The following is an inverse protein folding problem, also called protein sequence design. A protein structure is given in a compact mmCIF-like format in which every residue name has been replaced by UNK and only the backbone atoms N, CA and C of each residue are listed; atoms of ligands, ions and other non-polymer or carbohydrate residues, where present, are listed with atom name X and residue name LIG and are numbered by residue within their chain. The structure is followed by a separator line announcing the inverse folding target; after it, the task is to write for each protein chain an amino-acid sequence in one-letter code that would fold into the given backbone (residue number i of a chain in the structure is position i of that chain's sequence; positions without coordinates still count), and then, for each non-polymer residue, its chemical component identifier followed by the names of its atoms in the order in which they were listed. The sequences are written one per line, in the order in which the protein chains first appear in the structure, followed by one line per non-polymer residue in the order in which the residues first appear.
data_IF_434987728454
#
_entry.id   IF_434987728454
#
_cell.length_a   1.000
_cell.length_b   1.000
_cell.length_c   1.000
_cell.angle_alpha   90.00
_cell.angle_beta   90.00
_cell.angle_gamma   90.00
#
_symmetry.space_group_name_H-M   'P 1'
#
loop_
_entity.id
_entity.type
_entity.pdbx_description
1 polymer ?
#
# COMPACT_ATOMS: atom_id res chain seq x y z
N UNK A 1 -20.17 -10.86 -4.53
CA UNK A 1 -19.09 -9.54 -4.77
C UNK A 1 -18.86 -9.67 -6.46
N UNK A 2 -18.42 -10.52 -7.12
CA UNK A 2 -18.56 -10.37 -8.65
C UNK A 2 -19.61 -9.35 -9.27
N UNK A 3 -20.76 -9.46 -9.52
CA UNK A 3 -22.02 -8.88 -9.87
C UNK A 3 -21.73 -7.65 -9.36
N UNK A 4 -21.79 -7.12 -8.09
CA UNK A 4 -21.44 -5.87 -7.50
C UNK A 4 -20.41 -4.96 -7.86
N UNK A 5 -19.08 -5.98 -8.50
CA UNK A 5 -17.77 -5.72 -8.59
C UNK A 5 -18.59 -4.90 -10.01
N UNK A 6 -18.73 -6.02 -11.35
CA UNK A 6 -19.15 -5.47 -12.83
C UNK A 6 -19.93 -4.13 -12.92
N UNK A 7 -20.95 -4.22 -12.36
CA UNK A 7 -21.56 -3.22 -11.90
C UNK A 7 -21.48 -1.86 -11.77
N UNK A 8 -20.71 -2.14 -10.51
CA UNK A 8 -19.51 -0.53 -10.62
C UNK A 8 -18.37 -0.62 -11.35
N UNK A 9 -17.89 -1.27 -11.73
CA UNK A 9 -16.83 -0.76 -12.87
C UNK A 9 -17.52 -0.27 -14.28
N UNK A 10 -18.83 -0.83 -14.99
CA UNK A 10 -19.44 -0.53 -15.78
C UNK A 10 -19.99 1.44 -15.38
N UNK A 11 -20.60 1.57 -14.45
CA UNK A 11 -21.41 2.47 -14.11
C UNK A 11 -20.03 3.83 -13.54
N UNK A 12 -18.86 3.59 -13.02
CA UNK A 12 -18.36 4.48 -12.41
C UNK A 12 -16.70 4.70 -13.20
N UNK A 13 -16.70 3.73 -13.66
CA UNK A 13 -15.11 3.32 -14.74
C UNK A 13 -15.84 3.46 -16.06
N UNK A 14 -16.79 3.21 -16.41
CA UNK A 14 -17.35 3.35 -18.04
C UNK A 14 -16.41 2.02 -18.80
N UNK A 15 -16.27 1.04 -18.18
CA UNK A 15 -15.71 -0.18 -18.85
C UNK A 15 -16.91 -0.69 -19.51
N UNK A 16 -16.30 -1.73 -20.46
CA UNK A 16 -17.46 -2.26 -21.43
C UNK A 16 -17.49 -3.96 -20.56
N UNK A 17 -18.47 -4.45 -20.63
CA UNK A 17 -18.81 -6.03 -19.73
C UNK A 17 -18.02 -6.86 -20.68
N UNK A 18 -17.24 -6.98 -21.87
CA UNK A 18 -15.94 -7.82 -21.50
C UNK A 18 -14.59 -7.47 -21.22
N UNK A 19 -14.68 -6.07 -20.94
CA UNK A 19 -13.09 -5.68 -20.13
C UNK A 19 -13.77 -6.02 -18.65
N UNK A 20 -14.55 -6.14 -18.22
CA UNK A 20 -15.44 -6.80 -16.82
C UNK A 20 -15.36 -8.43 -16.55
N UNK A 21 -13.95 -8.89 -16.73
CA UNK A 21 -13.94 -10.90 -16.85
C UNK A 21 -13.93 -11.35 -15.38
N UNK A 22 -14.44 -12.49 -15.37
CA UNK A 22 -14.38 -12.73 -13.85
C UNK A 22 -12.97 -13.44 -13.87
N UNK A 23 -11.83 -13.33 -14.83
CA UNK A 23 -10.72 -13.83 -14.53
C UNK A 23 -9.69 -12.42 -13.92
N UNK A 24 -10.09 -11.23 -14.35
CA UNK A 24 -9.76 -9.92 -14.22
C UNK A 24 -10.01 -9.79 -12.63
N UNK A 25 -10.94 -9.36 -12.03
CA UNK A 25 -11.77 -9.52 -10.82
C UNK A 25 -11.05 -10.72 -9.95
N UNK A 26 -10.50 -12.00 -10.39
CA UNK A 26 -10.01 -12.73 -9.64
C UNK A 26 -8.40 -12.29 -9.30
N UNK A 27 -7.68 -12.44 -10.56
CA UNK A 27 -6.52 -11.53 -10.65
C UNK A 27 -6.21 -10.44 -9.56
N UNK A 28 -7.33 -9.37 -9.47
CA UNK A 28 -7.02 -7.73 -9.02
C UNK A 28 -7.48 -8.00 -7.55
N UNK A 29 -8.76 -8.84 -7.21
CA UNK A 29 -9.52 -8.65 -5.97
C UNK A 29 -9.72 -10.10 -5.18
N UNK A 30 -9.34 -11.09 -5.61
CA UNK A 30 -8.73 -12.45 -5.03
C UNK A 30 -7.89 -13.14 -4.85
N UNK A 31 -6.95 -13.20 -5.79
CA UNK A 31 -5.58 -13.90 -5.45
C UNK A 31 -4.86 -12.84 -5.31
N UNK A 32 -4.35 -12.91 -3.85
CA UNK A 32 -3.69 -12.39 -3.11
C UNK A 32 -1.75 -13.20 -3.10
N UNK A 33 -0.63 -12.14 -3.00
CA UNK A 33 0.53 -12.96 -2.78
C UNK A 33 0.65 -13.09 -0.82
N UNK A 34 -0.29 -12.32 -0.35
CA UNK A 34 -0.20 -12.61 1.01
C UNK A 34 -0.66 -13.81 1.84
N UNK A 35 0.74 -14.70 2.50
CA UNK A 35 0.20 -15.78 3.46
C UNK A 35 -0.75 -15.58 4.36
N UNK A 36 -1.84 -15.85 4.53
CA UNK A 36 -2.71 -16.04 5.72
C UNK A 36 -2.34 -16.47 6.72
N UNK A 37 -2.27 -15.71 7.83
CA UNK A 37 -1.86 -16.83 9.27
C UNK A 37 -2.65 -16.03 10.52
N UNK A 38 -2.07 -16.71 11.53
CA UNK A 38 -2.78 -16.33 12.64
C UNK A 38 -1.88 -16.32 14.12
N UNK A 39 -2.22 -15.28 15.05
CA UNK A 39 -1.08 -15.10 16.30
C UNK A 39 -1.60 -15.26 17.29
N UNK A 40 -1.50 -15.93 18.39
CA UNK A 40 -2.43 -15.90 19.47
C UNK A 40 -2.52 -14.56 19.88
N UNK A 41 -1.42 -13.09 19.89
CA UNK A 41 -1.97 -12.05 20.08
C UNK A 41 -2.98 -11.10 19.15
N UNK A 42 -3.01 -11.78 17.90
CA UNK A 42 -3.15 -11.22 16.80
C UNK A 42 -4.79 -11.02 16.42
N UNK A 43 -4.94 -10.04 15.44
CA UNK A 43 -6.51 -9.96 15.52
C UNK A 43 -7.76 -11.28 14.76
N UNK A 44 -8.41 -11.31 15.49
CA UNK A 44 -9.58 -12.19 15.90
C UNK A 44 -9.39 -13.42 14.17
N UNK A 45 -9.84 -12.54 13.37
CA UNK A 45 -9.62 -13.23 11.51
C UNK A 45 -8.06 -13.50 10.96
N UNK A 46 -7.31 -12.98 11.88
CA UNK A 46 -6.02 -13.21 11.21
C UNK A 46 -5.34 -12.21 10.50
N UNK A 47 -3.95 -12.44 9.61
CA UNK A 47 -3.55 -11.54 8.85
C UNK A 47 -3.73 -11.94 7.46
N UNK A 48 -3.70 -10.97 6.59
CA UNK A 48 -4.14 -11.58 4.90
C UNK A 48 -5.29 -10.61 4.81
N UNK A 49 -5.68 -11.06 3.64
CA UNK A 49 -6.66 -10.40 2.85
C UNK A 49 -7.97 -10.74 2.62
N UNK A 50 -8.89 -10.06 2.76
CA UNK A 50 -10.58 -10.27 2.91
C UNK A 50 -11.22 -8.83 2.49
N UNK A 51 -12.33 -9.66 1.71
CA UNK A 51 -13.66 -8.99 1.79
C UNK A 51 -14.67 -9.06 2.51
N UNK A 52 -14.45 -7.10 3.00
CA UNK A 52 -15.72 -6.92 4.18
C UNK A 52 -16.52 -6.71 3.32
N UNK A 53 -17.68 -7.22 3.61
CA UNK A 53 -19.15 -6.84 2.64
C UNK A 53 -20.51 -6.06 3.39
N UNK A 54 -20.68 -5.79 2.92
CA UNK A 54 -21.79 -4.70 3.28
C UNK A 54 -23.44 -5.04 2.85
N UNK A 55 -24.00 -5.46 3.55
CA UNK A 55 -25.57 -6.69 3.32
C UNK A 55 -26.64 -5.06 3.55
N UNK A 56 -27.73 -5.09 2.83
CA UNK A 56 -29.05 -4.36 3.27
C UNK A 56 -29.86 -5.20 2.43
N UNK A 57 -31.06 -5.23 3.37
CA UNK A 57 -31.54 -5.97 3.45
C UNK A 57 -32.34 -7.66 2.30
N UNK A 58 -31.13 -8.30 3.23
CA UNK A 58 -30.48 -9.72 2.42
C UNK A 58 -29.53 -9.40 0.84
N UNK A 59 -29.74 -8.28 0.38
CA UNK A 59 -28.93 -7.42 -0.94
C UNK A 59 -27.19 -7.02 0.07
N UNK A 60 -26.13 -7.86 -0.98
CA UNK A 60 -25.19 -7.17 -0.64
C UNK A 60 -24.51 -5.38 -1.70
N UNK A 61 -24.48 -4.90 -1.36
CA UNK A 61 -24.86 -3.63 -1.44
C UNK A 61 -23.13 -2.73 -1.70
N UNK A 62 -22.26 -3.45 -1.08
CA UNK A 62 -20.86 -3.02 -1.11
C UNK A 62 -19.88 -3.98 -0.77
N UNK A 63 -18.63 -3.82 -1.12
CA UNK A 63 -17.45 -4.59 -0.85
C UNK A 63 -15.71 -3.49 -0.44
N UNK A 64 -15.94 -3.84 0.54
CA UNK A 64 -14.26 -3.19 0.85
C UNK A 64 -13.24 -4.62 0.82
N UNK A 65 -12.24 -4.32 -0.24
CA UNK A 65 -10.77 -5.13 -0.43
C UNK A 65 -10.21 -4.49 0.52
N UNK A 66 -9.44 -4.94 1.84
CA UNK A 66 -8.61 -5.17 2.79
C UNK A 66 -7.48 -6.15 3.15
N UNK A 67 -6.43 -5.40 3.77
CA UNK A 67 -5.45 -5.97 3.93
C UNK A 67 -5.31 -6.12 5.44
N UNK A 68 -5.32 -7.01 6.24
CA UNK A 68 -5.03 -6.89 7.40
C UNK A 68 -3.53 -7.30 7.83
N UNK A 69 -2.63 -6.33 7.94
CA UNK A 69 -1.58 -5.99 8.67
C UNK A 69 -0.87 -6.08 9.75
N UNK A 70 0.18 -6.58 10.51
CA UNK A 70 0.95 -6.42 11.60
C UNK A 70 0.63 -4.96 12.28
N UNK A 71 0.86 -3.82 11.30
CA UNK A 71 0.56 -2.59 11.96
C UNK A 71 -0.48 -1.89 11.04
N UNK A 72 -1.33 -2.11 10.66
CA UNK A 72 -2.55 -1.43 9.55
C UNK A 72 -3.47 -2.49 9.45
N UNK A 73 -5.12 -2.15 9.19
CA UNK A 73 -5.84 -2.56 8.32
C UNK A 73 -5.25 -1.50 6.89
N UNK A 74 -5.18 -2.11 5.67
CA UNK A 74 -5.03 -1.51 4.34
C UNK A 74 -6.64 -1.71 3.19
N UNK A 75 -6.84 -0.34 3.11
CA UNK A 75 -7.50 -0.01 2.35
C UNK A 75 -7.07 -0.66 1.01
N UNK A 76 -7.66 -1.81 0.68
CA UNK A 76 -6.98 -2.10 -1.18
C UNK A 76 -7.82 -1.58 -2.15
N UNK A 77 -9.16 -1.76 -2.48
CA UNK A 77 -10.04 -1.49 -3.05
C UNK A 77 -11.72 -1.21 -2.81
N UNK A 78 -12.69 -0.73 -2.86
CA UNK A 78 -13.88 -0.22 -2.73
C UNK A 78 -14.61 -0.29 -3.82
N UNK A 79 -15.87 -0.93 -3.94
CA UNK A 79 -16.84 -1.18 -4.80
C UNK A 79 -17.93 -0.72 -4.32
N UNK A 80 -19.26 -0.91 -4.91
CA UNK A 80 -20.22 -0.79 -4.70
C UNK A 80 -21.48 -0.18 -5.75
N UNK A 81 -23.17 -1.17 -5.17
CA UNK A 81 -23.94 -0.91 -6.23
C UNK A 81 -23.87 0.36 -6.41
N UNK A 82 -23.90 1.26 -7.62
CA UNK A 82 -24.05 2.20 -7.55
C UNK A 82 -25.76 3.09 -7.59
N UNK A 83 -26.95 2.23 -7.08
CA UNK A 83 -27.91 2.38 -6.54
C UNK A 83 -27.95 3.14 -5.90
N UNK A 84 -27.39 2.66 -4.73
CA UNK A 84 -26.95 3.02 -3.34
C UNK A 84 -25.90 4.36 -3.05
N UNK A 85 -25.18 4.87 -4.35
CA UNK A 85 -24.55 6.15 -4.36
C UNK A 85 -24.85 7.11 -3.20
N UNK A 86 -26.30 7.18 -3.29
CA UNK A 86 -26.98 8.52 -2.48
C UNK A 86 -26.46 8.23 -0.49
N UNK A 87 -25.89 6.87 -0.68
CA UNK A 87 -25.43 6.31 1.17
C UNK A 87 -24.21 7.02 1.29
N UNK A 88 -23.48 7.55 0.25
CA UNK A 88 -21.95 7.20 0.17
C UNK A 88 -21.20 6.31 0.74
N UNK A 89 -20.88 4.81 0.28
CA UNK A 89 -21.34 3.62 0.72
C UNK A 89 -19.55 3.79 0.92
N UNK A 90 -18.46 4.80 0.14
CA UNK A 90 -17.45 4.98 0.46
C UNK A 90 -16.71 5.35 1.30
N UNK A 91 -17.24 6.10 1.91
CA UNK A 91 -17.31 7.30 3.16
C UNK A 91 -17.48 6.36 4.18
N UNK A 92 -18.56 5.78 4.28
CA UNK A 92 -19.00 4.79 5.24
C UNK A 92 -18.10 3.39 5.43
N UNK A 93 -17.50 2.65 4.40
CA UNK A 93 -16.47 2.21 4.30
C UNK A 93 -15.46 2.58 4.88
N UNK A 94 -14.90 3.48 4.83
CA UNK A 94 -13.45 4.27 5.43
C UNK A 94 -13.67 4.12 7.03
N UNK A 95 -14.99 4.86 7.62
CA UNK A 95 -15.83 4.79 8.84
C UNK A 95 -15.62 3.19 9.51
N UNK A 96 -16.07 2.43 8.60
CA UNK A 96 -15.91 1.03 8.86
C UNK A 96 -14.75 0.40 9.55
N UNK A 97 -14.02 0.62 8.65
CA UNK A 97 -12.17 -0.12 7.86
C UNK A 97 -11.45 1.13 9.53
N UNK A 98 -11.72 2.04 9.54
CA UNK A 98 -11.30 2.57 10.88
C UNK A 98 -11.59 2.01 12.43
N UNK A 99 -13.32 1.68 12.40
CA UNK A 99 -13.64 1.22 13.48
C UNK A 99 -13.26 0.00 13.75
N UNK A 100 -12.57 -1.07 12.73
CA UNK A 100 -12.27 -2.22 12.83
C UNK A 100 -10.63 -1.95 13.21
N UNK A 101 -10.19 -1.35 12.74
CA UNK A 101 -8.77 -1.26 13.48
C UNK A 101 -8.73 -0.45 14.88
N UNK A 102 -9.56 0.33 15.02
CA UNK A 102 -9.82 0.50 16.58
C UNK A 102 -9.82 -0.72 17.61
N UNK A 103 -10.92 -2.00 17.06
CA UNK A 103 -10.98 -2.77 17.79
C UNK A 103 -10.08 -3.80 17.97
N UNK A 104 -9.32 -3.70 16.66
CA UNK A 104 -8.38 -4.43 16.81
C UNK A 104 -7.17 -3.99 17.36
N UNK A 105 -6.40 -2.79 17.57
CA UNK A 105 -5.92 -2.31 18.39
C UNK A 105 -5.90 -2.58 20.09
N UNK A 106 -6.99 -2.92 20.41
CA UNK A 106 -7.13 -2.99 21.74
C UNK A 106 -6.99 -4.27 22.43
N UNK A 107 -6.14 -5.20 21.32
CA UNK A 107 -5.66 -7.06 21.49
C UNK A 107 -4.26 -6.80 20.93
N UNK A 108 -4.37 -6.04 19.48
CA UNK A 108 -3.06 -5.90 19.28
C UNK A 108 -2.34 -4.85 19.06
N UNK A 109 -1.91 -4.15 20.15
CA UNK A 109 -1.86 -2.39 20.40
C UNK A 109 -0.84 -2.03 19.07
N UNK A 110 0.04 -2.89 18.00
CA UNK A 110 0.64 -2.82 17.13
C UNK A 110 0.24 -2.50 15.38
N UNK A 111 -1.15 -3.21 15.83
CA UNK A 111 -1.65 -2.82 14.54
C UNK A 111 -3.30 -1.95 14.92
N UNK A 112 -2.21 -0.26 14.74
CA UNK A 112 -3.29 1.04 14.99
C UNK A 112 -3.10 2.22 14.09
N UNK A 113 -2.86 1.55 12.81
CA UNK A 113 -2.59 2.22 11.68
C UNK A 113 -4.04 2.18 10.52
N UNK A 114 -4.63 3.13 9.64
CA UNK A 114 -5.38 2.63 8.85
C UNK A 114 -4.25 3.12 7.54
N UNK A 115 -4.03 2.46 6.64
CA UNK A 115 -3.91 3.14 5.72
C UNK A 115 -4.45 2.94 4.69
N UNK A 116 -5.45 4.34 4.09
CA UNK A 116 -6.18 4.39 2.47
C UNK A 116 -5.33 4.31 1.39
N UNK A 117 -4.11 3.94 1.21
CA UNK A 117 -3.33 4.08 -0.13
C UNK A 117 -3.25 5.59 -0.26
N UNK A 118 -3.01 5.32 -1.76
CA UNK A 118 -2.22 6.85 -2.13
C UNK A 118 -3.01 8.19 -1.72
N UNK A 119 -2.57 9.28 -1.93
CA UNK A 119 -3.58 10.58 -2.13
C UNK A 119 -3.12 11.41 -3.50
N UNK A 120 -3.48 11.69 -4.23
CA UNK A 120 -3.00 12.73 -5.21
C UNK A 120 -4.28 13.99 -5.28
N UNK A 121 -3.17 14.71 -4.51
CA UNK A 121 -4.19 16.28 -4.80
C UNK A 121 -5.10 16.55 -5.36
N UNK A 122 -4.37 16.80 -6.89
CA UNK A 122 -4.82 17.27 -7.72
C UNK A 122 -6.11 16.09 -8.21
N UNK A 123 -6.47 15.26 -7.56
CA UNK A 123 -7.40 14.35 -7.85
C UNK A 123 -8.79 14.13 -7.02
N UNK A 124 -9.65 14.85 -7.58
CA UNK A 124 -10.87 15.26 -6.78
C UNK A 124 -11.86 14.07 -6.15
N UNK A 125 -11.50 13.01 -6.76
CA UNK A 125 -12.07 11.46 -6.30
C UNK A 125 -11.08 11.37 -4.89
N UNK A 126 -10.30 11.95 -4.90
CA UNK A 126 -9.10 11.32 -3.46
C UNK A 126 -9.51 12.36 -2.28
N UNK A 127 -9.92 13.82 -2.79
CA UNK A 127 -9.93 15.03 -1.80
C UNK A 127 -10.20 14.54 -0.33
N UNK A 128 -11.59 13.16 -0.34
CA UNK A 128 -12.17 12.66 0.85
C UNK A 128 -11.31 12.46 2.15
N UNK A 129 -9.94 11.88 1.50
CA UNK A 129 -8.86 11.56 2.45
C UNK A 129 -8.79 12.26 3.34
N UNK A 130 -8.40 13.16 2.79
CA UNK A 130 -8.33 14.37 3.38
C UNK A 130 -8.89 15.12 5.00
N UNK A 131 -9.82 14.38 4.68
CA UNK A 131 -10.91 14.96 5.49
C UNK A 131 -10.80 14.04 6.90
N UNK A 132 -10.54 13.15 6.37
CA UNK A 132 -10.92 11.88 7.60
C UNK A 132 -9.26 12.02 8.80
N UNK A 133 -9.42 13.28 9.53
CA UNK A 133 -8.46 13.53 10.51
C UNK A 133 -8.66 12.76 11.95
N UNK A 134 -7.29 12.52 12.57
CA UNK A 134 -5.67 13.04 11.83
C UNK A 134 -5.68 11.69 10.90
N UNK A 135 -4.68 12.33 9.58
CA UNK A 135 -4.59 11.97 8.48
C UNK A 135 -2.70 12.74 8.37
N UNK A 136 -2.44 11.41 7.70
CA UNK A 136 -0.86 11.65 7.86
C UNK A 136 -0.30 11.53 5.89
N UNK A 137 0.88 11.74 5.37
CA UNK A 137 1.36 11.95 4.06
C UNK A 137 2.82 11.72 4.38
N UNK A 138 3.87 10.40 3.78
CA UNK A 138 4.49 10.36 3.13
C UNK A 138 5.20 11.11 2.88
N UNK A 139 6.50 11.97 3.12
CA UNK A 139 7.30 12.49 2.19
C UNK A 139 8.28 12.04 1.09
N UNK A 140 7.92 12.26 0.30
CA UNK A 140 8.03 11.45 -0.84
C UNK A 140 10.16 11.55 -1.13
N UNK A 141 10.93 12.21 -0.39
CA UNK A 141 12.22 12.09 -0.30
C UNK A 141 12.69 12.12 0.75
N UNK A 142 12.19 11.73 1.87
CA UNK A 142 12.88 11.94 3.10
C UNK A 142 12.04 10.55 4.19
N UNK A 143 11.07 10.20 3.37
CA UNK A 143 10.27 8.63 3.90
C UNK A 143 9.49 9.04 5.21
N UNK A 144 9.56 10.44 5.85
CA UNK A 144 8.59 10.65 7.17
C UNK A 144 7.42 11.01 7.14
N UNK A 145 6.42 10.81 7.85
CA UNK A 145 4.98 11.08 8.21
C UNK A 145 4.54 12.36 8.49
N UNK A 146 3.99 13.24 7.99
CA UNK A 146 3.33 14.51 8.14
C UNK A 146 2.07 14.51 7.96
N UNK A 147 1.29 15.69 8.97
CA UNK A 147 0.36 15.84 9.33
C UNK A 147 -0.42 16.56 7.58
N UNK A 148 -1.22 16.15 7.26
CA UNK A 148 -2.28 16.94 6.46
C UNK A 148 -2.28 17.67 6.36
N UNK A 149 -2.66 18.49 7.38
CA UNK A 149 -2.94 20.03 7.40
C UNK A 149 -1.44 20.74 7.18
N UNK A 150 -0.60 20.27 7.24
CA UNK A 150 0.77 20.85 6.99
C UNK A 150 1.14 20.65 5.49
N UNK A 151 0.59 19.79 5.09
CA UNK A 151 0.79 19.51 4.14
C UNK A 151 0.00 19.88 3.06
N UNK A 152 -0.88 20.57 2.98
CA UNK A 152 -2.32 20.61 2.07
C UNK A 152 -1.79 22.11 1.59
N UNK A 153 -1.18 23.55 1.86
CA UNK A 153 -0.32 24.32 1.52
C UNK A 153 0.51 24.03 0.57
N UNK A 154 1.28 23.13 1.02
CA UNK A 154 2.84 23.00 0.06
C UNK A 154 1.93 22.58 -1.18
N UNK A 155 1.17 21.30 -1.46
CA UNK A 155 0.18 20.77 -2.25
C UNK A 155 -0.47 21.52 -3.26
N UNK A 156 -1.35 22.84 -2.40
CA UNK A 156 -2.23 23.93 -3.28
C UNK A 156 -0.92 24.95 -3.97
N UNK A 157 0.45 25.00 -3.30
CA UNK A 157 1.24 25.82 -4.33
C UNK A 157 2.11 25.27 -5.40
N UNK A 158 2.30 23.81 -5.21
CA UNK A 158 3.06 23.49 -6.46
C UNK A 158 2.73 21.72 -6.32
N UNK A 159 2.61 21.18 -7.70
CA UNK A 159 2.22 19.84 -8.27
C UNK A 159 3.04 18.81 -7.17
N UNK A 160 4.19 18.88 -7.29
CA UNK A 160 5.44 18.55 -6.41
C UNK A 160 6.03 19.14 -5.27
N UNK A 161 6.01 18.67 -4.10
CA UNK A 161 6.50 19.37 -3.08
C UNK A 161 7.14 18.37 -1.98
N UNK A 162 8.43 18.94 -1.48
CA UNK A 162 8.90 18.66 -0.04
C UNK A 162 8.07 18.36 0.75
N UNK A 163 7.87 17.41 1.51
CA UNK A 163 6.66 17.86 2.86
C UNK A 163 7.54 17.65 4.31
N UNK A 164 8.44 17.40 4.20
CA UNK A 164 9.69 17.67 5.53
C UNK A 164 10.05 19.34 5.55
N UNK A 165 9.97 19.95 6.17
CA UNK A 165 10.51 21.37 6.72
C UNK A 165 12.09 21.22 6.85
N UNK A 166 12.52 20.20 7.29
CA UNK A 166 13.53 20.75 7.13
C UNK A 166 14.64 20.00 6.16
N UNK A 167 14.91 21.31 5.22
CA UNK A 167 15.92 21.20 3.49
C UNK A 167 16.85 19.91 3.70
N UNK A 168 17.47 19.67 5.06
CA UNK A 168 19.48 19.27 5.03
C UNK A 168 18.52 18.06 5.60
N UNK A 169 17.53 17.58 6.11
CA UNK A 169 16.79 15.95 5.98
C UNK A 169 17.27 15.17 5.17
N UNK A 170 18.05 13.94 5.33
CA UNK A 170 18.17 13.19 4.15
C UNK A 170 17.51 11.70 4.61
N UNK A 171 17.07 10.99 3.46
CA UNK A 171 16.64 9.30 3.94
C UNK A 171 17.42 8.94 4.32
N UNK A 172 17.24 7.50 5.77
CA UNK A 172 18.00 7.64 6.21
C UNK A 172 18.42 6.42 5.71
N UNK A 173 17.50 5.68 4.86
CA UNK A 173 17.88 4.78 3.90
C UNK A 173 18.41 5.30 2.64
N UNK A 174 19.07 5.89 2.33
CA UNK A 174 20.06 6.70 1.01
C UNK A 174 21.35 6.28 1.58
N UNK A 175 21.46 6.20 2.96
CA UNK A 175 22.92 5.90 3.39
C UNK A 175 23.12 3.84 2.73
N UNK A 176 23.55 3.93 1.54
CA UNK A 176 24.16 2.45 1.27
C UNK A 176 25.29 2.34 1.36
N UNK A 177 25.73 1.04 1.89
CA UNK A 177 26.91 0.15 1.42
C UNK A 177 27.11 -0.41 0.84
N UNK A 178 27.55 -0.59 -0.64
CA UNK A 178 27.36 -1.20 -1.86
C UNK A 178 28.24 -2.37 -1.83
N UNK A 179 29.02 -2.84 -0.49
CA UNK A 179 29.58 -4.04 -0.38
C UNK A 179 28.69 -4.74 0.84
N UNK A 180 27.54 -4.39 1.07
CA UNK A 180 26.44 -4.98 1.82
C UNK A 180 25.16 -5.67 0.99
N UNK A 181 25.65 -5.25 -0.03
CA UNK A 181 23.93 -5.31 -1.34
C UNK A 181 24.30 -6.94 -1.54
N UNK A 182 22.96 -7.69 -1.41
CA UNK A 182 22.55 -9.11 -1.61
C UNK A 182 22.29 -9.41 -2.82
N UNK A 183 23.78 -10.47 -3.48
CA UNK A 183 24.02 -10.76 -4.67
C UNK A 183 23.61 -12.25 -5.05
N UNK A 184 22.99 -12.84 -5.90
CA UNK A 184 22.22 -14.21 -6.41
C UNK A 184 23.26 -14.32 -7.52
N UNK A 185 24.19 -15.11 -7.35
CA UNK A 185 25.14 -15.24 -8.61
C UNK A 185 25.13 -16.80 -8.43
N UNK A 186 25.48 -17.87 -9.34
CA UNK A 186 25.50 -19.04 -9.94
C UNK A 186 24.90 -20.18 -8.45
N UNK A 187 23.41 -20.17 -8.32
CA UNK A 187 22.79 -19.96 -7.21
C UNK A 187 23.40 -20.05 -5.87
N UNK A 188 24.32 -19.20 -5.46
CA UNK A 188 25.44 -18.83 -4.33
C UNK A 188 24.64 -17.18 -3.84
N UNK A 189 23.85 -17.26 -2.53
CA UNK A 189 23.53 -16.16 -2.05
C UNK A 189 24.83 -15.37 -1.43
N UNK A 190 25.25 -13.95 -1.67
CA UNK A 190 26.28 -13.74 -0.85
C UNK A 190 26.54 -12.09 -1.18
N UNK A 191 27.17 -11.02 -0.48
CA UNK A 191 27.28 -9.97 -0.22
C UNK A 191 27.97 -9.93 -1.18
N UNK A 192 27.60 -8.39 -2.21
CA UNK A 192 28.68 -7.76 -2.96
C UNK A 192 30.55 -7.68 -2.79
N UNK A 193 30.87 -7.49 -1.83
CA UNK A 193 32.05 -7.42 -1.75
C UNK A 193 32.77 -8.40 -2.16
N UNK A 194 31.75 -9.58 -1.44
CA UNK A 194 32.34 -10.88 -1.92
C UNK A 194 32.32 -11.39 -3.59
N UNK A 195 31.39 -11.26 -3.94
CA UNK A 195 30.87 -11.54 -5.31
C UNK A 195 32.29 -10.15 -6.37
N UNK A 196 32.46 -9.13 -6.30
CA UNK A 196 33.79 -8.31 -6.52
C UNK A 196 34.55 -8.97 -6.36
N UNK A 197 35.44 -10.03 -5.41
CA UNK A 197 36.55 -10.45 -5.26
C UNK A 197 36.35 -11.85 -5.63
N UNK A 198 35.34 -12.44 -5.85
CA UNK A 198 35.34 -13.91 -6.79
C UNK A 198 35.68 -13.91 -8.11
N UNK A 199 34.46 -12.55 -8.65
CA UNK A 199 34.21 -12.67 -10.27
C UNK A 199 35.61 -12.05 -10.85
N UNK A 200 36.03 -11.12 -10.21
CA UNK A 200 37.19 -9.99 -10.76
C UNK A 200 36.38 -8.74 -11.60
N UNK A 201 35.00 -9.10 -11.40
CA UNK A 201 33.63 -8.14 -12.37
C UNK A 201 33.46 -6.72 -11.73
N UNK A 202 33.34 -5.73 -11.70
CA UNK A 202 32.99 -4.68 -10.77
C UNK A 202 31.19 -4.43 -11.21
N UNK A 203 30.77 -4.31 -12.40
CA UNK A 203 29.45 -4.20 -12.67
C UNK A 203 29.03 -3.34 -11.79
N UNK A 204 29.66 -2.22 -11.14
CA UNK A 204 29.34 -1.14 -9.58
C UNK A 204 28.41 -0.20 -9.86
N UNK A 205 28.43 -0.15 -11.37
CA UNK A 205 27.34 1.21 -11.65
C UNK A 205 25.73 0.68 -11.50
N UNK A 206 26.01 -0.24 -11.98
CA UNK A 206 24.64 -1.18 -11.59
C UNK A 206 23.84 -1.40 -10.25
N UNK A 207 24.90 -2.18 -9.58
CA UNK A 207 24.68 -2.49 -8.00
C UNK A 207 24.33 -1.20 -7.40
N UNK A 208 24.99 -0.30 -8.16
CA UNK A 208 24.96 1.06 -7.34
C UNK A 208 23.33 1.87 -7.72
N UNK A 209 23.22 1.56 -8.93
CA UNK A 209 21.78 2.06 -9.58
C UNK A 209 21.09 1.10 -8.68
N UNK A 210 20.35 -0.12 -8.63
CA UNK A 210 19.68 -0.94 -8.09
C UNK A 210 19.84 -1.31 -6.31
N UNK A 211 21.10 -0.37 -5.90
CA UNK A 211 20.82 0.39 -4.35
C UNK A 211 20.33 1.30 -4.28
N UNK A 212 20.30 2.36 -4.78
CA UNK A 212 19.90 3.74 -5.02
C UNK A 212 18.57 3.46 -5.34
N UNK A 213 18.37 2.79 -6.14
CA UNK A 213 16.50 2.63 -6.52
C UNK A 213 16.07 1.87 -5.14
N UNK A 214 16.05 0.91 -4.45
CA UNK A 214 15.61 -0.24 -3.66
C UNK A 214 15.56 0.52 -2.17
N UNK A 215 16.72 1.28 -2.07
CA UNK A 215 17.37 1.58 -0.52
C UNK A 215 18.24 0.43 -0.18
N UNK A 216 18.68 0.91 1.37
CA UNK A 216 19.50 0.31 1.87
C UNK A 216 18.87 -0.97 2.86
N UNK A 217 17.45 -1.04 3.22
CA UNK A 217 17.38 -1.89 3.80
C UNK A 217 16.71 -3.19 2.87
N UNK A 218 15.96 -2.59 1.92
CA UNK A 218 15.79 -3.52 0.93
C UNK A 218 17.04 -4.18 0.18
N UNK A 219 18.07 -3.70 -0.22
CA UNK A 219 19.74 -3.92 -0.87
C UNK A 219 19.96 -5.07 0.09
N UNK A 220 19.51 -5.09 1.27
CA UNK A 220 20.44 -5.83 2.50
C UNK A 220 19.44 -7.01 2.61
N UNK A 221 18.04 -7.50 1.91
CA UNK A 221 17.26 -8.18 2.05
C UNK A 221 16.28 -9.10 1.09
N UNK A 222 17.11 -8.15 -0.23
CA UNK A 222 16.54 -8.86 -1.04
C UNK A 222 17.80 -9.37 -2.28
N UNK A 223 17.55 -10.00 -3.33
CA UNK A 223 19.05 -11.00 -3.56
C UNK A 223 18.69 -10.28 -4.89
N UNK A 224 19.72 -9.59 -5.39
CA UNK A 224 19.89 -8.92 -6.75
C UNK A 224 20.83 -10.13 -8.04
N UNK A 225 19.86 -10.85 -8.52
CA UNK A 225 20.38 -12.09 -9.22
C UNK A 225 21.11 -11.15 -10.77
N UNK A 226 22.20 -12.63 -10.55
CA UNK A 226 23.10 -12.35 -11.72
C UNK A 226 23.73 -13.47 -12.11
N UNK A 227 23.97 -13.13 -13.52
CA UNK A 227 23.75 -14.50 -14.77
C UNK A 227 25.54 -14.44 -14.72
#
# INVERSE_FOLDING_TARGET
SWRVFVKYQMAVHKETEYECSYRIFREFLVSTPLQPYKDENGPPHGYGSFHQQYWLNGKLIAVGVIDILPKCVSSVYFFYDPDYSFLSPGTYGSLRELELVRSYAEKCPDLKYYYMGYYIHSCSKMRYKARLCPSYLLCPEVFTWHSIEKCIPKLDALKYSRLNDDKTAVCEDSNISLNQVLILYDHTAMTYGVYRNRTRNSNEDEVKEYAELVGRYSSQNMLLLRH
#
